data_IF_817258683537
#
_entry.id   IF_817258683537
#
_cell.length_a   1.000
_cell.length_b   1.000
_cell.length_c   1.000
_cell.angle_alpha   90.00
_cell.angle_beta   90.00
_cell.angle_gamma   90.00
#
_symmetry.space_group_name_H-M   'P 1'
#
loop_
_entity.id
_entity.type
_entity.pdbx_description
1 polymer ?
#
# COMPACT_ATOMS: atom_id res chain seq x y z
N UNK A 1 -1.96 -2.40 -15.82
CA UNK A 1 -1.95 -2.55 -14.32
C UNK A 1 -0.71 -1.07 -14.23
N UNK A 2 -0.88 -0.14 -13.30
CA UNK A 2 -0.11 0.67 -12.89
C UNK A 2 0.07 0.64 -11.19
N UNK A 3 0.82 -0.25 -10.99
CA UNK A 3 1.74 -0.31 -9.34
C UNK A 3 2.87 1.06 -9.23
N UNK A 4 2.64 2.10 -7.98
CA UNK A 4 3.34 3.03 -7.72
C UNK A 4 4.30 2.24 -6.41
N UNK A 5 5.85 2.52 -6.50
CA UNK A 5 6.54 2.32 -5.27
C UNK A 5 6.57 3.82 -4.69
N UNK A 6 6.36 3.16 -3.31
CA UNK A 6 6.56 4.56 -2.67
C UNK A 6 7.71 5.18 -2.10
N UNK A 7 7.72 6.25 -1.18
CA UNK A 7 9.14 7.24 -1.01
C UNK A 7 9.71 6.43 0.13
N UNK A 8 9.02 5.29 1.23
CA UNK A 8 9.81 4.66 2.00
C UNK A 8 10.67 3.48 1.78
N UNK A 9 10.37 3.24 0.30
CA UNK A 9 11.31 1.91 -0.19
C UNK A 9 12.42 2.53 -1.01
N UNK A 10 14.09 2.44 -0.39
CA UNK A 10 14.82 3.00 -1.04
C UNK A 10 14.91 3.04 -2.11
N UNK A 11 15.80 3.91 -3.08
CA UNK A 11 15.79 4.59 -4.35
C UNK A 11 16.67 3.17 -5.00
N UNK A 12 17.03 2.82 -4.45
CA UNK A 12 17.97 1.29 -5.01
C UNK A 12 17.17 0.55 -5.38
N UNK A 13 16.40 -0.07 -4.14
CA UNK A 13 15.19 -1.11 -4.31
C UNK A 13 14.12 -0.85 -5.63
N UNK A 14 13.36 0.48 -5.33
CA UNK A 14 12.63 0.74 -6.47
C UNK A 14 13.18 0.88 -8.07
N UNK A 15 14.30 1.27 -7.80
CA UNK A 15 14.90 0.88 -9.28
C UNK A 15 15.07 -1.04 -9.18
N UNK A 16 16.11 -1.59 -8.84
CA UNK A 16 16.30 -3.11 -8.77
C UNK A 16 14.81 -3.73 -9.29
N UNK A 17 13.44 -2.98 -8.68
CA UNK A 17 11.96 -3.98 -8.82
C UNK A 17 11.83 -3.11 -10.45
N UNK A 18 11.68 -1.89 -10.77
CA UNK A 18 11.50 -1.32 -11.96
C UNK A 18 12.37 -1.92 -12.92
N UNK A 19 13.40 -2.24 -12.90
CA UNK A 19 14.48 -2.85 -13.38
C UNK A 19 14.26 -4.23 -14.39
N UNK A 20 13.88 -4.88 -13.10
CA UNK A 20 13.05 -6.48 -13.27
C UNK A 20 12.22 -6.63 -13.45
N UNK A 21 11.26 -5.76 -13.61
CA UNK A 21 9.47 -5.49 -14.16
C UNK A 21 9.71 -4.77 -15.26
N UNK A 22 10.85 -4.29 -15.86
CA UNK A 22 10.71 -3.50 -17.43
C UNK A 22 9.96 -4.54 -18.15
N UNK A 23 9.39 -3.89 -19.26
CA UNK A 23 9.02 -4.49 -20.75
C UNK A 23 8.24 -5.79 -20.13
N UNK A 24 7.38 -5.92 -19.22
CA UNK A 24 6.05 -6.58 -18.97
C UNK A 24 5.03 -6.14 -19.01
N UNK A 25 4.20 -7.06 -20.51
CA UNK A 25 3.11 -6.08 -21.04
C UNK A 25 1.82 -6.23 -20.31
N UNK A 26 1.48 -4.64 -20.15
CA UNK A 26 0.35 -4.53 -19.77
C UNK A 26 0.84 -4.20 -17.93
N UNK A 27 1.54 -4.16 -17.65
CA UNK A 27 2.15 -3.69 -16.56
C UNK A 27 3.34 -2.30 -16.24
N UNK A 28 2.68 -1.50 -15.47
CA UNK A 28 3.85 0.07 -15.95
C UNK A 28 4.13 -0.10 -13.60
N UNK A 29 5.22 0.21 -13.16
CA UNK A 29 5.82 0.13 -12.56
C UNK A 29 6.80 1.77 -12.14
N UNK A 30 6.30 2.67 -11.08
CA UNK A 30 6.48 3.86 -11.27
C UNK A 30 6.86 3.92 -10.16
N UNK A 31 7.78 5.12 -9.68
CA UNK A 31 8.40 5.27 -8.10
C UNK A 31 7.62 6.97 -7.88
N UNK A 32 7.20 6.95 -6.52
CA UNK A 32 6.36 8.54 -6.60
C UNK A 32 7.87 9.50 -7.01
N UNK A 33 8.97 9.51 -6.32
CA UNK A 33 9.97 11.09 -6.71
C UNK A 33 10.21 10.50 -8.02
N UNK A 34 9.51 10.24 -9.12
CA UNK A 34 9.78 10.42 -10.72
C UNK A 34 8.94 11.43 -10.82
N UNK A 35 7.94 11.86 -9.77
CA UNK A 35 6.80 12.53 -10.67
C UNK A 35 6.52 13.79 -9.21
N UNK A 36 7.06 13.86 -8.42
CA UNK A 36 6.63 14.40 -6.73
C UNK A 36 7.99 14.85 -5.99
N UNK A 37 8.34 15.93 -5.51
CA UNK A 37 9.68 16.29 -4.83
C UNK A 37 9.65 15.72 -3.51
N UNK A 38 10.45 16.20 -2.80
CA UNK A 38 10.62 15.37 -1.44
C UNK A 38 9.69 16.36 -0.32
N UNK A 39 8.84 15.64 0.37
CA UNK A 39 7.80 16.41 1.57
C UNK A 39 6.48 16.63 0.84
N UNK A 40 6.39 15.95 -0.22
CA UNK A 40 4.64 15.90 -1.06
C UNK A 40 3.64 15.09 0.10
N UNK A 41 2.26 16.00 0.60
CA UNK A 41 1.71 15.01 0.99
C UNK A 41 1.16 13.84 0.65
N UNK A 42 1.09 12.81 1.20
CA UNK A 42 0.35 11.29 1.13
C UNK A 42 -1.20 11.54 0.37
N UNK A 43 -1.87 12.09 0.84
CA UNK A 43 -2.87 12.30 0.16
C UNK A 43 -3.10 12.88 -1.13
N UNK A 44 -2.56 14.15 -1.30
CA UNK A 44 -1.95 14.77 -2.68
C UNK A 44 -1.66 13.72 -4.00
N UNK A 45 -0.43 13.24 -3.83
CA UNK A 45 0.06 12.06 -4.93
C UNK A 45 -1.20 11.07 -4.65
N UNK A 46 -1.44 10.10 -3.63
CA UNK A 46 -2.54 9.60 -3.72
C UNK A 46 -3.50 9.98 -4.74
N UNK A 47 -4.21 10.60 -4.28
CA UNK A 47 -5.41 11.28 -5.31
C UNK A 47 -5.19 11.28 -6.59
N UNK A 48 -3.71 11.76 -6.91
CA UNK A 48 -3.63 11.98 -8.30
C UNK A 48 -3.14 11.11 -9.16
N UNK A 49 -2.60 10.35 -8.66
CA UNK A 49 -2.44 8.49 -9.14
C UNK A 49 -3.49 7.88 -9.20
N UNK A 50 -4.11 7.59 -8.65
CA UNK A 50 -5.99 7.05 -8.51
C UNK A 50 -6.42 8.16 -9.48
N UNK A 51 -6.43 9.43 -9.67
CA UNK A 51 -7.72 9.99 -11.61
C UNK A 51 -6.74 9.60 -12.49
N UNK A 52 -5.20 8.91 -12.39
CA UNK A 52 -4.45 8.54 -13.75
C UNK A 52 -4.72 7.53 -14.33
N UNK A 53 -5.33 6.63 -13.52
CA UNK A 53 -6.04 4.81 -13.91
C UNK A 53 -4.91 4.34 -12.58
N UNK A 54 -4.38 4.67 -11.46
CA UNK A 54 -3.38 3.85 -10.60
C UNK A 54 -4.38 2.72 -10.22
N UNK A 55 -4.00 1.50 -9.98
CA UNK A 55 -4.04 0.20 -9.39
C UNK A 55 -3.73 -0.27 -7.64
N UNK A 56 -2.68 0.09 -7.89
CA UNK A 56 -2.32 -0.21 -6.48
C UNK A 56 -1.11 0.45 -6.21
N UNK A 57 -0.48 -0.05 -5.20
CA UNK A 57 0.64 1.19 -4.08
C UNK A 57 1.49 -0.14 -3.42
N UNK A 58 3.09 -0.03 -3.62
CA UNK A 58 3.82 -0.76 -2.92
C UNK A 58 4.91 0.08 -2.14
N UNK A 59 4.58 -0.07 -0.50
CA UNK A 59 5.22 0.65 0.38
C UNK A 59 5.93 0.18 1.10
N UNK A 60 7.23 0.93 1.38
CA UNK A 60 8.52 -0.05 2.57
C UNK A 60 7.53 0.50 3.83
N UNK A 61 6.77 1.81 4.13
CA UNK A 61 6.51 1.64 5.95
C UNK A 61 5.57 0.25 6.40
N UNK A 62 6.80 -0.29 6.87
CA UNK A 62 6.42 -1.35 7.96
C UNK A 62 5.51 -0.97 8.98
N UNK A 63 5.93 0.43 9.22
CA UNK A 63 4.67 1.29 11.00
C UNK A 63 3.51 1.83 10.33
N UNK A 64 3.18 1.94 9.00
CA UNK A 64 1.91 2.23 8.35
C UNK A 64 0.63 2.18 10.06
N UNK A 65 0.59 0.67 10.68
CA UNK A 65 -0.51 1.12 11.67
C UNK A 65 -0.57 1.66 12.34
N UNK A 66 0.47 2.25 12.64
CA UNK A 66 0.58 3.38 13.53
C UNK A 66 0.25 5.01 13.49
N UNK A 67 0.20 5.02 11.83
CA UNK A 67 -0.17 5.98 11.63
C UNK A 67 -1.33 5.81 11.54
N UNK A 68 -2.34 6.05 11.98
CA UNK A 68 -3.97 5.56 11.27
C UNK A 68 -4.39 6.68 9.99
N UNK A 69 -3.99 7.90 10.51
CA UNK A 69 -4.80 9.24 9.15
C UNK A 69 -3.88 8.65 8.01
N UNK A 70 -2.52 8.55 8.09
CA UNK A 70 -2.16 8.10 6.55
C UNK A 70 -2.67 6.80 6.19
N UNK A 71 -2.83 5.33 7.06
CA UNK A 71 -3.68 4.57 6.60
C UNK A 71 -4.99 4.15 6.00
N UNK A 72 -6.13 5.40 6.49
CA UNK A 72 -7.03 6.13 6.16
C UNK A 72 -6.70 6.96 4.87
N UNK A 73 -6.01 8.08 4.69
CA UNK A 73 -5.49 8.08 3.12
C UNK A 73 -5.16 7.14 1.91
N UNK A 74 -4.28 6.22 2.49
CA UNK A 74 -4.43 4.79 1.52
C UNK A 74 -5.80 4.49 0.91
N UNK A 75 -6.45 3.90 1.99
CA UNK A 75 -7.83 3.64 1.99
C UNK A 75 -8.92 4.01 1.02
N UNK A 76 -9.29 5.17 1.59
CA UNK A 76 -9.90 6.45 0.65
C UNK A 76 -9.29 7.14 -0.50
N UNK A 77 -8.09 6.87 -1.35
CA UNK A 77 -7.60 6.70 -2.31
C UNK A 77 -8.31 6.08 -3.41
N UNK A 78 -8.51 4.90 -2.75
CA UNK A 78 -9.60 3.65 -3.59
C UNK A 78 -8.18 2.72 -4.06
N UNK A 79 -6.98 3.19 -3.92
CA UNK A 79 -6.05 2.18 -4.94
C UNK A 79 -5.49 0.98 -3.80
N UNK A 80 -5.40 -0.41 -4.17
CA UNK A 80 -5.09 -1.28 -3.69
C UNK A 80 -3.57 -0.81 -2.84
N UNK A 81 -3.38 -1.17 -1.52
CA UNK A 81 -2.25 -0.73 -0.97
C UNK A 81 -1.68 -2.19 -0.02
N UNK A 82 -0.13 -2.35 -0.48
CA UNK A 82 0.84 -3.54 0.34
C UNK A 82 1.80 -2.66 0.85
N UNK A 83 2.06 -3.41 2.18
CA UNK A 83 2.90 -3.00 3.03
C UNK A 83 3.57 -4.11 3.80
N UNK A 84 4.97 -3.90 3.97
CA UNK A 84 5.59 -5.35 4.76
C UNK A 84 5.38 -4.86 6.53
N UNK A 85 5.69 -6.15 6.92
CA UNK A 85 6.17 -5.93 8.38
C UNK A 85 6.82 -5.65 9.16
N UNK A 86 7.22 -5.03 10.39
CA UNK A 86 8.22 -4.75 11.30
C UNK A 86 9.74 -5.37 10.43
N UNK A 87 9.66 -6.81 10.22
CA UNK A 87 11.10 -7.26 10.33
C UNK A 87 11.57 -7.31 8.91
N UNK A 88 10.64 -6.37 7.66
CA UNK A 88 11.24 -6.18 6.57
C UNK A 88 12.27 -4.94 6.66
N UNK A 89 12.46 -4.42 7.88
CA UNK A 89 13.32 -3.73 7.75
C UNK A 89 14.87 -4.24 8.67
N UNK A 90 14.63 -5.41 8.37
CA UNK A 90 15.97 -6.27 8.98
C UNK A 90 16.65 -6.65 7.85
N UNK A 91 15.42 -6.98 6.89
CA UNK A 91 16.38 -7.12 5.20
C UNK A 91 17.37 -6.73 4.60
N UNK A 92 16.69 -5.20 4.84
CA UNK A 92 18.04 -4.04 4.26
C UNK A 92 17.98 -4.72 2.75
N UNK A 93 18.88 -3.56 1.79
CA UNK A 93 18.58 -3.33 0.34
C UNK A 93 18.39 -4.88 -0.68
N UNK A 94 19.32 -5.55 -0.40
CA UNK A 94 19.12 -7.01 -1.42
C UNK A 94 18.29 -7.95 -1.03
N UNK A 95 17.75 -7.86 0.78
CA UNK A 95 16.84 -8.66 1.17
C UNK A 95 15.44 -8.02 1.07
N UNK A 96 15.23 -7.15 1.09
CA UNK A 96 13.95 -6.39 0.84
C UNK A 96 13.66 -6.40 -0.83
N UNK A 97 14.29 -6.27 -1.50
CA UNK A 97 14.77 -6.32 -3.09
C UNK A 97 14.29 -7.78 -3.70
N UNK A 98 14.75 -8.76 -3.29
CA UNK A 98 14.54 -9.88 -3.16
C UNK A 98 13.36 -10.82 -2.60
N UNK A 99 12.88 -10.20 -1.28
CA UNK A 99 11.44 -10.62 -0.83
C UNK A 99 10.36 -9.96 -2.06
N UNK A 100 10.20 -8.46 -2.00
CA UNK A 100 9.33 -8.24 -3.16
C UNK A 100 9.21 -8.18 -4.40
N UNK A 101 10.91 -8.79 -5.24
CA UNK A 101 9.96 -9.56 -6.36
C UNK A 101 10.06 -10.90 -6.37
N UNK A 102 10.00 -11.19 -5.35
CA UNK A 102 9.62 -12.96 -4.62
C UNK A 102 8.15 -13.12 -4.85
N UNK A 103 7.47 -12.10 -4.17
CA UNK A 103 6.05 -11.81 -3.72
C UNK A 103 5.29 -10.92 -5.13
N UNK A 104 5.91 -10.53 -5.79
CA UNK A 104 5.49 -9.24 -7.23
C UNK A 104 4.48 -10.62 -7.87
N UNK A 105 4.17 -11.21 -8.10
CA UNK A 105 3.14 -12.43 -9.14
C UNK A 105 2.18 -12.47 -8.09
N UNK A 106 1.98 -12.44 -7.13
CA UNK A 106 0.77 -12.35 -5.89
C UNK A 106 0.39 -11.05 -5.85
N UNK A 107 1.44 -10.15 -5.93
CA UNK A 107 0.73 -8.63 -5.37
C UNK A 107 0.15 -8.14 -7.14
N UNK A 108 0.83 -8.96 -7.74
CA UNK A 108 0.00 -8.55 -9.38
C UNK A 108 -1.54 -9.06 -9.04
N UNK A 109 -1.67 -10.67 -9.22
CA UNK A 109 -2.54 -11.10 -8.82
C UNK A 109 -3.60 -10.77 -7.63
N UNK A 110 -3.16 -10.59 -6.74
CA UNK A 110 -4.34 -9.83 -5.56
C UNK A 110 -4.81 -8.85 -6.05
N UNK A 111 -4.18 -7.59 -6.69
CA UNK A 111 -4.49 -6.46 -6.98
C UNK A 111 -5.36 -6.66 -8.05
N UNK A 112 -5.56 -8.04 -8.72
CA UNK A 112 -6.70 -7.98 -9.53
C UNK A 112 -8.22 -8.83 -8.84
N UNK A 113 -7.86 -9.29 -7.53
CA UNK A 113 -9.14 -9.57 -6.99
C UNK A 113 -9.44 -8.80 -5.79
N UNK A 114 -9.00 -7.47 -5.05
CA UNK A 114 -8.89 -7.17 -4.49
C UNK A 114 -10.61 -5.85 -4.65
N UNK A 115 -10.41 -5.29 -3.48
CA UNK A 115 -11.41 -4.09 -3.74
C UNK A 115 -11.03 -2.72 -3.97
N UNK A 116 -11.77 -1.87 -4.21
CA UNK A 116 -10.74 -0.48 -4.11
C UNK A 116 -10.66 0.12 -2.20
N UNK A 117 -9.35 0.28 -2.50
CA UNK A 117 -9.23 0.80 -0.89
C UNK A 117 -8.85 -0.25 -0.26
N UNK A 118 -8.96 -1.62 -0.72
CA UNK A 118 -7.75 -2.80 -0.04
C UNK A 118 -6.44 -2.93 0.56
N UNK A 119 -5.84 -2.60 1.67
CA UNK A 119 -4.95 -2.72 2.43
C UNK A 119 -4.52 -3.93 2.68
N UNK A 120 -3.06 -4.97 2.47
CA UNK A 120 -2.21 -5.50 2.45
C UNK A 120 -1.22 -6.17 2.72
N UNK A 121 -0.84 -6.85 4.40
CA UNK A 121 0.31 -6.79 4.92
C UNK A 121 0.77 -8.73 3.94
N UNK A 122 2.80 -7.81 3.58
CA UNK A 122 2.85 -9.01 2.73
C UNK A 122 4.00 -9.64 4.33
N UNK A 123 4.18 -11.15 3.75
CA UNK A 123 4.69 -11.76 4.88
C UNK A 123 6.20 -11.97 4.62
N UNK A 124 6.77 -12.20 5.51
CA UNK A 124 7.94 -12.41 5.60
C UNK A 124 8.56 -13.79 4.71
N UNK A 125 7.67 -14.95 4.74
CA UNK A 125 8.04 -16.06 3.93
C UNK A 125 8.59 -15.74 2.71
N UNK A 126 9.37 -17.23 2.48
CA UNK A 126 10.03 -16.86 0.67
C UNK A 126 9.25 -17.65 -0.26
N UNK A 127 7.81 -18.30 0.21
CA UNK A 127 7.16 -19.31 -0.94
C UNK A 127 5.55 -18.44 -0.86
N UNK A 128 5.50 -17.44 -2.06
CA UNK A 128 4.48 -16.83 -2.25
C UNK A 128 2.98 -17.63 -1.87
N UNK A 129 2.05 -17.15 -1.75
CA UNK A 129 0.65 -17.74 -1.53
C UNK A 129 -0.12 -16.28 -1.28
N UNK A 130 -1.06 -16.47 -2.57
CA UNK A 130 -2.21 -15.62 -1.81
C UNK A 130 -3.22 -14.94 -0.71
N UNK A 131 -2.91 -17.01 -0.24
CA UNK A 131 -3.98 -16.77 1.14
C UNK A 131 -3.04 -16.05 2.06
N UNK A 132 -1.95 -15.95 2.09
CA UNK A 132 -0.67 -15.50 2.98
C UNK A 132 -1.26 -13.94 3.29
N UNK A 133 -1.46 -13.36 2.15
CA UNK A 133 -1.89 -11.58 2.73
C UNK A 133 -2.64 -11.58 3.78
N UNK A 134 -2.31 -10.58 4.37
CA UNK A 134 -3.12 -10.35 5.54
C UNK A 134 -4.07 -8.93 5.47
N UNK A 135 -5.17 -9.00 5.01
CA UNK A 135 -5.72 -7.97 5.50
C UNK A 135 -5.63 -6.72 6.24
N UNK A 136 -5.40 -5.81 6.02
CA UNK A 136 -5.25 -4.15 6.90
C UNK A 136 -6.60 -3.86 7.27
N UNK A 137 -7.23 -3.36 8.17
CA UNK A 137 -8.72 -3.12 8.23
C UNK A 137 -8.46 -1.90 9.10
N UNK A 138 -9.56 -1.14 8.46
CA UNK A 138 -9.69 0.74 9.27
C UNK A 138 -9.66 0.29 10.43
N UNK A 139 -8.96 1.47 11.25
CA UNK A 139 -8.45 1.34 12.68
C UNK A 139 -10.26 2.02 12.98
N UNK A 140 -10.46 2.80 12.48
CA UNK A 140 -12.22 3.11 12.93
C UNK A 140 -13.05 2.40 12.91
N UNK A 141 -13.35 1.14 12.39
CA UNK A 141 -14.25 0.40 12.08
C UNK A 141 -14.37 -0.61 13.43
N UNK A 142 -12.65 -0.86 14.14
CA UNK A 142 -12.90 -1.74 14.99
C UNK A 142 -13.35 -0.75 16.49
N UNK A 143 -12.93 0.56 16.25
CA UNK A 143 -13.15 1.31 17.58
C UNK A 143 -14.97 1.74 17.21
N UNK A 144 -15.62 2.14 16.39
CA UNK A 144 -16.71 1.83 16.18
C UNK A 144 -17.86 0.45 16.64
N UNK A 145 -17.20 -0.51 16.49
CA UNK A 145 -17.95 -2.08 17.50
C UNK A 145 -17.04 -1.98 18.61
N UNK A 146 -15.97 -1.42 19.01
CA UNK A 146 -15.86 -1.34 20.79
C UNK A 146 -15.98 -0.13 21.14
N UNK A 147 -16.95 0.90 20.53
CA UNK A 147 -17.55 1.83 21.17
C UNK A 147 -18.99 1.30 21.11
N UNK A 148 -19.28 0.78 20.50
CA UNK A 148 -20.66 0.03 20.40
C UNK A 148 -21.10 -0.83 21.38
N UNK A 149 -20.21 -1.55 21.62
CA UNK A 149 -19.95 -2.57 22.69
C UNK A 149 -19.74 -2.14 24.21
N UNK A 150 -19.71 -1.07 24.50
CA UNK A 150 -19.26 -0.32 25.20
C UNK A 150 -20.10 1.09 25.43
N UNK A 151 -21.14 1.28 24.95
CA UNK A 151 -22.37 2.19 24.73
C UNK A 151 -21.44 3.81 24.90
N UNK A 152 -20.31 3.72 24.27
CA UNK A 152 -19.53 5.15 24.17
C UNK A 152 -20.06 5.77 22.83
N UNK A 153 -20.31 6.80 23.05
CA UNK A 153 -20.89 8.05 21.85
C UNK A 153 -20.02 8.25 20.53
N UNK A 154 -20.02 7.45 19.00
CA UNK A 154 -19.39 7.56 18.22
C UNK A 154 -19.14 9.32 17.87
N UNK A 155 -18.07 9.45 17.35
CA UNK A 155 -18.21 10.52 16.48
C UNK A 155 -18.65 10.37 15.26
N UNK A 156 -19.15 11.80 14.62
CA UNK A 156 -19.39 11.69 13.09
C UNK A 156 -18.36 11.70 11.95
N UNK A 157 -18.82 10.56 11.19
CA UNK A 157 -17.94 10.30 9.43
C UNK A 157 -18.44 11.38 8.88
N UNK A 158 -17.10 12.60 8.43
CA UNK A 158 -17.08 13.42 7.65
C UNK A 158 -17.49 13.07 6.53
N UNK A 159 -18.79 12.77 5.61
CA UNK A 159 -19.26 12.71 4.49
C UNK A 159 -18.54 14.09 3.56
N UNK A 160 -17.67 13.46 2.53
CA UNK A 160 -16.84 14.30 1.78
C UNK A 160 -18.13 14.61 0.41
N UNK A 161 -18.50 15.73 0.32
CA UNK A 161 -19.68 16.57 -0.63
C UNK A 161 -18.78 16.32 -1.71
N UNK A 162 -19.51 15.18 -2.97
CA UNK A 162 -19.17 15.35 -4.37
C UNK A 162 -19.57 16.79 -4.98
N UNK A 163 -18.60 17.35 -5.05
CA UNK A 163 -18.44 18.63 -6.08
C UNK A 163 -18.49 18.41 -7.91
#
# INVERSE_FOLDING_TARGET
>A
MKIRLDENLSYRVAKALRAFLADRSGLEVTWVRDFHPPGTDDPSWLKAFAAEGGNAILSGDARILQHWPNLIAYMESGLISFFPPSSFDDLKGFGQASLLLRWWPVIVEKTKLSQAGDCWRIPMTWTPDITRLERLRDPRLGTKELKESHDIATATVHTFRAT
#
